data_IF_070137775955
#
_entry.id   IF_070137775955
#
_cell.length_a   1.000
_cell.length_b   1.000
_cell.length_c   1.000
_cell.angle_alpha   90.00
_cell.angle_beta   90.00
_cell.angle_gamma   90.00
#
_symmetry.space_group_name_H-M   'P 1'
#
loop_
_entity.id
_entity.type
_entity.pdbx_description
1 polymer ?
#
# COMPACT_ATOMS: atom_id res chain seq x y z
N UNK A 1 5.28 -13.34 -12.64
CA UNK A 1 4.91 -12.67 -11.51
C UNK A 1 5.60 -11.39 -11.65
N UNK A 2 4.79 -10.13 -11.73
CA UNK A 2 4.68 -9.02 -11.60
C UNK A 2 5.68 -7.93 -10.14
N UNK A 3 6.85 -7.57 -10.66
CA UNK A 3 7.70 -7.27 -8.90
C UNK A 3 8.40 -6.07 -9.74
N UNK A 4 7.86 -5.15 -8.55
CA UNK A 4 8.47 -3.43 -8.26
C UNK A 4 8.62 -3.20 -7.28
N UNK A 5 9.12 -1.71 -6.79
CA UNK A 5 9.59 -1.35 -6.06
C UNK A 5 8.90 0.24 -5.24
N UNK A 6 9.12 0.27 -4.08
CA UNK A 6 8.43 1.35 -3.29
C UNK A 6 9.08 2.56 -3.58
N UNK A 7 9.23 4.14 -3.95
CA UNK A 7 10.13 4.96 -4.04
C UNK A 7 10.20 5.55 -2.11
N UNK A 8 9.48 5.27 -1.56
CA UNK A 8 9.69 5.21 0.02
C UNK A 8 11.25 4.88 -0.09
N UNK A 9 11.62 3.46 0.08
CA UNK A 9 13.00 3.91 0.23
C UNK A 9 14.52 4.39 -0.38
N UNK A 10 13.41 5.38 -1.35
CA UNK A 10 14.38 6.64 -1.31
C UNK A 10 13.72 8.07 -0.99
N UNK A 11 12.52 7.64 -0.32
CA UNK A 11 12.31 9.55 -0.34
C UNK A 11 13.00 11.01 0.29
N UNK A 12 14.13 10.29 0.73
CA UNK A 12 15.34 11.65 1.17
C UNK A 12 15.89 12.21 0.17
N UNK A 13 15.51 11.34 -1.26
CA UNK A 13 16.48 11.68 -2.83
C UNK A 13 15.81 12.23 -3.45
N UNK A 14 15.70 12.65 -4.96
CA UNK A 14 14.67 13.14 -5.43
C UNK A 14 14.15 12.03 -5.78
N UNK A 15 12.99 12.16 -6.81
CA UNK A 15 12.05 10.55 -7.51
C UNK A 15 13.00 10.03 -8.62
N UNK A 16 13.63 11.27 -9.65
CA UNK A 16 14.46 10.83 -10.53
C UNK A 16 15.69 10.03 -10.04
N UNK A 17 16.03 10.04 -8.66
CA UNK A 17 17.08 9.28 -8.71
C UNK A 17 16.29 7.15 -8.15
N UNK A 18 15.49 7.99 -7.57
CA UNK A 18 14.88 6.36 -6.81
C UNK A 18 14.31 5.64 -8.31
N UNK A 19 13.79 5.91 -9.04
CA UNK A 19 13.22 5.87 -10.43
C UNK A 19 14.62 4.99 -11.56
N UNK A 20 15.44 5.75 -11.61
CA UNK A 20 16.81 5.21 -12.39
C UNK A 20 17.22 4.16 -11.11
N UNK A 21 17.55 3.90 -10.08
CA UNK A 21 17.93 3.27 -9.70
C UNK A 21 16.82 1.97 -9.84
N UNK A 22 15.79 1.99 -9.54
CA UNK A 22 14.63 1.03 -9.44
C UNK A 22 14.98 0.15 -10.94
N UNK A 23 14.81 0.82 -12.46
CA UNK A 23 14.76 0.48 -13.38
C UNK A 23 16.46 0.29 -13.52
N UNK A 24 17.26 0.76 -13.11
CA UNK A 24 18.44 -0.02 -13.17
C UNK A 24 18.71 -1.50 -12.75
N UNK A 25 17.80 -2.20 -11.68
CA UNK A 25 18.17 -3.53 -11.04
C UNK A 25 17.03 -4.41 -12.03
N UNK A 26 16.83 -3.44 -13.07
CA UNK A 26 15.75 -4.67 -14.22
C UNK A 26 14.36 -4.19 -13.75
N UNK A 27 13.42 -4.46 -12.62
CA UNK A 27 12.27 -4.02 -12.24
C UNK A 27 11.57 -3.28 -13.36
N UNK A 28 10.21 -3.91 -13.42
CA UNK A 28 9.20 -3.40 -14.60
C UNK A 28 8.31 -2.69 -13.94
N UNK A 29 8.46 -2.27 -12.57
CA UNK A 29 7.28 -1.45 -11.79
C UNK A 29 7.95 -0.79 -10.90
N UNK A 30 7.68 0.36 -10.54
CA UNK A 30 7.37 1.51 -9.44
C UNK A 30 6.23 1.99 -8.64
N UNK A 31 6.47 1.86 -7.15
CA UNK A 31 5.23 2.12 -6.72
C UNK A 31 5.58 3.81 -6.36
N UNK A 32 5.15 4.87 -6.73
CA UNK A 32 5.23 6.58 -6.71
C UNK A 32 4.52 6.52 -5.21
N UNK A 33 5.51 7.31 -4.40
CA UNK A 33 5.06 7.81 -3.01
C UNK A 33 4.52 9.18 -3.34
N UNK A 34 3.15 9.25 -3.47
CA UNK A 34 2.45 10.51 -4.10
C UNK A 34 2.30 11.91 -2.75
N UNK A 35 3.45 12.40 -2.23
CA UNK A 35 3.19 13.27 -1.10
C UNK A 35 4.68 13.52 -0.60
N UNK A 36 4.92 14.51 0.33
CA UNK A 36 6.28 15.37 0.03
C UNK A 36 7.48 14.24 0.29
N UNK A 37 8.38 14.41 -0.55
CA UNK A 37 8.90 15.77 -1.34
C UNK A 37 8.14 15.41 -2.59
N UNK A 38 7.86 14.68 -2.70
CA UNK A 38 7.07 14.26 -4.58
C UNK A 38 5.65 14.65 -4.47
N UNK A 39 4.79 15.45 -4.02
CA UNK A 39 3.61 16.08 -4.01
C UNK A 39 2.90 16.53 -5.69
N UNK A 40 4.69 16.63 -5.97
CA UNK A 40 3.96 17.28 -8.18
C UNK A 40 5.00 16.08 -8.74
N UNK A 41 4.24 15.32 -9.17
CA UNK A 41 4.89 14.43 -10.22
C UNK A 41 4.78 14.73 -11.70
N UNK A 42 5.92 14.91 -12.69
CA UNK A 42 5.65 15.60 -14.20
C UNK A 42 6.07 14.36 -15.14
N UNK A 43 4.67 13.85 -15.58
CA UNK A 43 4.26 13.35 -16.29
C UNK A 43 5.14 12.51 -17.36
N UNK A 44 6.12 13.88 -17.45
CA UNK A 44 7.15 13.55 -19.01
C UNK A 44 8.39 12.97 -18.49
N UNK A 45 8.74 13.37 -17.24
CA UNK A 45 9.47 12.69 -16.25
C UNK A 45 9.57 11.15 -16.20
N UNK A 46 8.13 10.63 -15.77
CA UNK A 46 7.28 9.13 -15.64
C UNK A 46 7.88 8.35 -17.07
N UNK A 47 7.34 9.37 -18.26
CA UNK A 47 7.50 8.83 -19.87
C UNK A 47 9.08 8.36 -20.10
N UNK A 48 9.90 8.92 -19.30
CA UNK A 48 11.30 9.11 -19.79
C UNK A 48 11.72 7.55 -19.33
N UNK A 49 11.05 6.81 -18.70
CA UNK A 49 11.73 5.34 -18.01
C UNK A 49 10.79 4.50 -18.46
N UNK A 50 11.74 2.87 -18.85
CA UNK A 50 10.53 1.66 -19.20
C UNK A 50 9.64 1.42 -18.04
N UNK A 51 9.00 1.89 -17.40
CA UNK A 51 8.57 1.36 -15.87
C UNK A 51 7.06 1.76 -16.19
N UNK A 52 6.21 1.04 -15.33
CA UNK A 52 5.30 1.11 -14.98
C UNK A 52 4.65 0.88 -13.91
N UNK A 53 3.36 1.93 -13.66
CA UNK A 53 3.37 2.38 -12.07
C UNK A 53 2.12 2.23 -11.20
N UNK A 54 2.39 2.07 -10.21
CA UNK A 54 1.57 2.10 -8.71
C UNK A 54 1.78 3.54 -8.30
N UNK A 55 0.42 4.16 -7.25
CA UNK A 55 0.87 5.61 -6.79
C UNK A 55 0.37 4.77 -5.14
N UNK A 56 1.49 5.11 -4.46
CA UNK A 56 0.91 5.65 -3.30
C UNK A 56 -0.03 6.62 -2.78
N UNK A 57 -1.09 6.83 -2.33
CA UNK A 57 -1.54 7.95 -2.09
C UNK A 57 -1.09 8.28 -0.39
N UNK A 58 -0.98 9.88 -0.46
CA UNK A 58 -0.64 10.27 1.09
C UNK A 58 -1.00 9.76 2.00
N UNK A 59 -0.30 9.44 2.97
CA UNK A 59 -0.76 8.79 4.24
C UNK A 59 0.11 9.61 5.31
N UNK A 60 1.29 10.71 5.34
CA UNK A 60 1.57 11.84 6.18
C UNK A 60 0.82 13.21 6.62
N UNK A 61 0.10 12.85 7.28
CA UNK A 61 -1.14 14.28 8.01
C UNK A 61 -2.56 14.31 7.16
N UNK A 62 -2.69 12.60 6.40
CA UNK A 62 -3.63 12.68 5.62
C UNK A 62 -4.46 11.43 6.73
N UNK A 63 -5.68 12.13 7.16
CA UNK A 63 -6.46 11.25 7.68
C UNK A 63 -7.79 10.97 7.58
N UNK A 64 -8.52 9.77 6.61
CA UNK A 64 -9.91 9.92 6.06
C UNK A 64 -10.74 9.66 7.16
N UNK A 65 -10.13 8.90 8.42
CA UNK A 65 -11.23 8.52 9.25
C UNK A 65 -11.37 9.50 10.65
N UNK A 66 -10.59 10.85 10.26
CA UNK A 66 -10.87 11.89 10.85
C UNK A 66 -12.64 12.11 11.48
N UNK A 67 -12.67 12.59 13.15
CA UNK A 67 -14.07 12.95 13.19
C UNK A 67 -14.30 14.47 13.29
N UNK A 68 -13.09 15.05 12.52
CA UNK A 68 -13.00 16.40 12.19
C UNK A 68 -13.41 17.06 10.72
N UNK A 69 -14.54 17.06 10.32
CA UNK A 69 -14.76 17.06 8.78
C UNK A 69 -13.79 18.11 8.02
N UNK A 70 -13.44 18.71 8.18
CA UNK A 70 -12.13 19.63 7.80
C UNK A 70 -11.36 18.89 7.35
N UNK A 71 -10.77 17.95 8.36
CA UNK A 71 -9.24 17.39 7.89
C UNK A 71 -9.94 16.15 7.07
N UNK A 72 -10.83 15.66 7.47
CA UNK A 72 -11.41 14.23 7.01
C UNK A 72 -11.38 14.93 5.02
N UNK A 73 -12.46 15.78 4.10
CA UNK A 73 -12.31 16.26 3.04
C UNK A 73 -11.51 15.99 2.50
N UNK A 74 -10.47 17.64 3.65
CA UNK A 74 -8.98 17.73 2.90
C UNK A 74 -8.26 16.67 2.76
N UNK A 75 -8.18 15.30 3.73
CA UNK A 75 -8.14 14.06 3.23
C UNK A 75 -8.14 13.65 1.86
N UNK A 76 -9.93 13.26 1.86
CA UNK A 76 -10.13 12.53 0.71
C UNK A 76 -9.68 13.25 -0.89
N UNK A 77 -9.84 14.84 -0.88
CA UNK A 77 -8.98 15.36 -2.03
C UNK A 77 -7.33 15.02 -2.44
N UNK A 78 -6.76 15.41 -1.32
CA UNK A 78 -5.37 14.64 -1.66
C UNK A 78 -5.54 12.96 -1.94
N UNK A 79 -6.13 12.18 -1.49
CA UNK A 79 -5.87 10.63 -2.38
C UNK A 79 -6.93 10.98 -3.80
N UNK A 80 -7.62 11.57 -4.06
CA UNK A 80 -8.43 12.06 -5.34
C UNK A 80 -7.51 12.18 -6.13
N UNK A 81 -6.89 13.40 -5.35
CA UNK A 81 -5.51 13.74 -6.05
C UNK A 81 -4.81 12.59 -7.30
N UNK A 82 -4.26 11.78 -5.40
CA UNK A 82 -3.18 10.65 -6.52
C UNK A 82 -4.19 9.52 -7.47
N UNK A 83 -5.44 9.53 -7.48
CA UNK A 83 -6.17 8.96 -8.05
C UNK A 83 -6.52 9.87 -9.94
N UNK A 84 -6.39 11.25 -9.88
CA UNK A 84 -6.38 11.84 -10.77
C UNK A 84 -4.96 11.35 -11.79
N UNK A 85 -4.03 11.66 -10.70
CA UNK A 85 -2.38 11.15 -11.15
C UNK A 85 -2.56 9.88 -11.64
N UNK A 86 -2.97 8.91 -11.43
CA UNK A 86 -2.82 7.80 -11.68
C UNK A 86 -4.25 7.20 -13.00
N UNK A 87 -4.97 7.89 -12.80
CA UNK A 87 -5.37 8.08 -14.55
C UNK A 87 -4.78 8.84 -15.61
N UNK A 88 -4.18 9.79 -15.11
CA UNK A 88 -3.23 10.25 -16.26
C UNK A 88 -2.33 9.57 -16.99
N UNK A 89 -1.33 8.55 -15.35
CA UNK A 89 -0.23 7.93 -15.97
C UNK A 89 -0.56 6.03 -16.53
N UNK A 90 -1.82 5.75 -16.59
CA UNK A 90 -2.17 4.38 -16.69
C UNK A 90 -1.61 3.75 -15.43
N UNK A 91 -1.66 4.14 -14.26
CA UNK A 91 -1.39 3.39 -13.26
C UNK A 91 -1.99 2.15 -12.93
N UNK A 92 -1.39 1.61 -12.81
CA UNK A 92 -2.26 -0.13 -12.26
C UNK A 92 -2.97 -0.37 -11.02
N UNK A 93 -2.34 0.29 -10.03
CA UNK A 93 -3.23 0.50 -8.88
C UNK A 93 -3.18 2.00 -8.41
N UNK A 94 -4.09 2.22 -7.26
CA UNK A 94 -3.58 3.32 -6.00
C UNK A 94 -4.08 3.09 -4.83
N UNK A 95 -3.04 2.48 -3.69
CA UNK A 95 -2.95 2.12 -2.30
C UNK A 95 -3.32 3.24 -1.78
N UNK A 96 -4.14 3.13 -0.63
CA UNK A 96 -5.06 4.30 0.34
C UNK A 96 -5.25 3.15 1.62
N UNK A 97 -4.37 4.21 2.77
CA UNK A 97 -4.55 3.98 4.26
C UNK A 97 -5.80 4.13 4.35
N UNK A 98 -6.73 3.34 5.62
CA UNK A 98 -8.02 3.47 5.98
C UNK A 98 -8.23 4.82 6.92
N UNK A 99 -6.83 5.31 7.34
CA UNK A 99 -6.66 5.88 8.16
C UNK A 99 -6.06 5.74 9.54
N UNK A 100 -6.09 7.03 10.24
CA UNK A 100 -5.84 6.42 12.14
C UNK A 100 -7.18 7.32 13.06
N UNK A 101 -6.68 6.37 14.55
CA UNK A 101 -7.36 7.04 15.52
C UNK A 101 -6.22 8.12 16.32
N UNK A 102 -6.64 8.83 16.89
CA UNK A 102 -5.88 9.46 18.01
C UNK A 102 -6.43 8.78 19.26
N UNK A 103 -5.72 8.47 20.19
CA UNK A 103 -5.66 8.15 21.83
C UNK A 103 -7.17 8.43 21.90
N UNK A 104 -7.52 9.86 22.36
CA UNK A 104 -9.00 10.40 22.80
C UNK A 104 -9.82 9.70 22.16
N UNK A 105 -9.98 10.02 20.68
CA UNK A 105 -10.95 9.15 19.59
C UNK A 105 -11.06 7.54 19.94
N UNK A 106 -9.51 6.49 19.74
CA UNK A 106 -9.73 5.34 19.94
C UNK A 106 -10.70 4.78 21.58
N UNK A 107 -10.39 6.17 22.28
CA UNK A 107 -10.95 5.44 23.40
C UNK A 107 -12.34 5.99 23.68
N UNK A 108 -13.04 6.69 23.33
CA UNK A 108 -13.64 7.55 23.67
C UNK A 108 -15.65 7.76 22.20
N UNK A 109 -14.57 7.51 20.97
CA UNK A 109 -15.17 7.37 19.72
C UNK A 109 -15.01 6.75 18.78
N UNK A 110 -14.67 5.28 19.14
CA UNK A 110 -14.12 3.64 18.51
C UNK A 110 -15.13 3.75 17.21
N UNK A 111 -16.21 3.70 17.05
CA UNK A 111 -17.22 2.80 16.50
C UNK A 111 -17.16 4.37 15.28
N UNK A 112 -17.12 5.49 15.88
CA UNK A 112 -17.50 6.78 15.22
C UNK A 112 -16.37 6.88 14.07
N UNK A 113 -15.26 6.74 14.31
CA UNK A 113 -13.85 6.85 13.78
C UNK A 113 -13.86 5.79 12.41
N UNK A 114 -14.30 4.25 12.63
CA UNK A 114 -14.47 3.46 11.57
C UNK A 114 -15.77 3.87 10.98
N UNK A 115 -17.03 4.07 11.09
CA UNK A 115 -18.21 4.87 10.57
C UNK A 115 -17.33 5.63 9.48
N UNK A 116 -16.84 6.98 9.81
CA UNK A 116 -16.39 7.78 9.33
C UNK A 116 -15.24 7.65 8.09
N UNK A 117 -14.28 6.31 8.18
CA UNK A 117 -13.03 5.93 7.89
C UNK A 117 -14.24 5.14 6.32
N UNK A 118 -14.91 3.88 6.72
CA UNK A 118 -15.68 3.41 5.79
C UNK A 118 -16.78 4.25 4.78
N UNK A 119 -17.24 5.64 5.67
CA UNK A 119 -17.80 6.61 4.38
C UNK A 119 -16.66 6.87 3.64
N UNK A 120 -15.67 7.57 3.84
CA UNK A 120 -14.74 7.67 2.84
C UNK A 120 -13.94 6.32 2.05
N UNK A 121 -13.83 5.66 2.26
CA UNK A 121 -13.59 4.12 1.93
C UNK A 121 -14.38 4.44 0.20
N UNK A 122 -15.58 4.88 0.53
CA UNK A 122 -16.69 4.59 -0.42
C UNK A 122 -16.96 5.57 -1.33
N UNK A 123 -16.70 6.78 -0.83
CA UNK A 123 -16.73 7.95 -1.58
C UNK A 123 -14.99 7.91 -2.42
N UNK A 124 -14.28 7.61 -1.78
CA UNK A 124 -12.65 7.28 -3.10
C UNK A 124 -13.07 6.15 -3.83
N UNK A 125 -13.57 4.98 -3.55
CA UNK A 125 -13.75 4.15 -4.47
C UNK A 125 -14.83 4.26 -5.62
N UNK A 126 -16.26 5.12 -4.97
CA UNK A 126 -16.55 5.48 -6.39
C UNK A 126 -16.40 6.65 -6.91
N UNK A 127 -15.58 7.30 -6.63
CA UNK A 127 -14.21 8.46 -7.39
C UNK A 127 -13.48 7.76 -8.00
N UNK A 128 -12.65 6.55 -8.03
CA UNK A 128 -11.87 5.88 -8.49
C UNK A 128 -12.70 5.07 -9.95
N UNK A 129 -13.70 4.27 -9.66
CA UNK A 129 -14.36 4.22 -10.57
C UNK A 129 -15.00 4.62 -11.29
N UNK A 130 -15.37 5.67 -11.33
CA UNK A 130 -15.67 6.85 -12.22
C UNK A 130 -14.62 7.09 -13.49
N UNK A 131 -13.39 7.12 -12.89
CA UNK A 131 -12.37 6.89 -13.58
C UNK A 131 -11.96 5.57 -14.18
N UNK A 132 -12.54 4.96 -14.09
CA UNK A 132 -12.01 3.31 -14.16
C UNK A 132 -10.61 3.17 -13.44
N UNK A 133 -10.04 3.92 -12.04
CA UNK A 133 -8.75 3.91 -11.41
C UNK A 133 -8.83 2.76 -10.18
N UNK A 134 -8.45 1.93 -10.01
CA UNK A 134 -8.10 0.88 -9.45
C UNK A 134 -7.64 1.54 -7.73
N UNK A 135 -8.77 1.71 -7.26
CA UNK A 135 -8.23 2.00 -5.38
C UNK A 135 -8.22 0.62 -4.12
N UNK A 136 -7.05 0.44 -4.00
CA UNK A 136 -7.22 -0.48 -3.18
C UNK A 136 -6.68 -0.18 -1.42
N UNK A 137 -7.34 -0.70 -0.90
CA UNK A 137 -7.39 0.02 0.99
C UNK A 137 -6.53 -1.33 1.55
N UNK A 138 -5.25 -0.34 2.15
CA UNK A 138 -3.92 -1.01 2.89
C UNK A 138 -4.52 -1.94 4.30
N UNK A 139 -4.16 -2.98 4.59
CA UNK A 139 -4.48 -3.61 5.89
C UNK A 139 -2.96 -2.96 6.84
N UNK A 140 -3.37 -2.47 8.13
CA UNK A 140 -2.22 -1.84 8.91
C UNK A 140 -1.95 -2.96 9.98
N UNK A 141 -1.15 -1.99 10.49
CA UNK A 141 0.26 -3.05 11.63
C UNK A 141 -0.67 -2.53 12.64
N UNK A 142 -0.11 -3.27 14.14
CA UNK A 142 -0.68 -3.72 15.17
C UNK A 142 0.07 -2.55 16.27
N UNK A 143 -0.74 -1.00 15.80
CA UNK A 143 -0.47 -0.22 16.34
C UNK A 143 -1.17 0.53 16.75
N UNK A 144 -1.44 1.07 18.24
CA UNK A 144 -2.66 1.15 18.92
C UNK A 144 -3.79 2.44 18.14
N UNK A 145 -2.93 3.36 17.42
CA UNK A 145 -3.46 4.30 16.57
C UNK A 145 -3.81 4.25 15.25
N UNK A 146 -3.66 2.77 14.43
CA UNK A 146 -4.10 2.36 13.61
C UNK A 146 -5.41 1.42 13.72
N UNK A 147 -6.27 1.99 12.50
CA UNK A 147 -7.55 1.06 12.55
C UNK A 147 -7.43 0.28 11.31
N UNK A 148 -8.14 -1.07 11.49
CA UNK A 148 -7.91 -2.02 10.34
C UNK A 148 -6.89 -3.11 10.39
N UNK A 149 -6.29 -3.22 11.74
CA UNK A 149 -5.66 -4.65 11.93
C UNK A 149 -5.83 -5.46 11.91
N UNK A 150 -7.43 -5.76 12.06
CA UNK A 150 -7.87 -6.99 11.84
C UNK A 150 -8.02 -6.87 10.60
N UNK A 151 -7.36 -8.08 9.54
CA UNK A 151 -7.55 -7.88 8.21
C UNK A 151 -9.23 -8.89 7.53
N UNK A 152 -9.54 -9.38 8.15
CA UNK A 152 -10.62 -9.97 8.31
C UNK A 152 -11.90 -8.95 8.24
N UNK A 153 -12.19 -7.82 9.03
CA UNK A 153 -12.80 -6.97 9.08
C UNK A 153 -12.49 -5.97 8.38
N UNK A 154 -11.54 -5.82 7.84
CA UNK A 154 -11.39 -4.95 6.45
C UNK A 154 -11.83 -5.76 5.14
N UNK A 155 -11.25 -7.32 4.89
CA UNK A 155 -11.72 -7.75 4.07
C UNK A 155 -13.14 -7.87 3.36
N UNK A 156 -13.92 -8.12 4.38
CA UNK A 156 -15.53 -8.24 4.97
C UNK A 156 -16.38 -6.71 4.47
N UNK A 157 -15.43 -5.41 4.91
CA UNK A 157 -15.89 -4.01 4.37
C UNK A 157 -15.61 -3.71 2.83
N UNK A 158 -14.34 -4.54 2.16
CA UNK A 158 -14.17 -4.55 0.98
C UNK A 158 -15.00 -5.35 -0.17
N UNK A 159 -15.43 -6.27 0.75
CA UNK A 159 -16.03 -7.02 -0.24
C UNK A 159 -17.96 -6.69 -0.32
N UNK A 160 -18.19 -6.08 0.61
CA UNK A 160 -19.53 -5.01 0.78
C UNK A 160 -19.59 -4.12 -0.27
N UNK A 161 -18.24 -3.20 0.15
CA UNK A 161 -18.44 -2.30 -0.93
C UNK A 161 -17.59 -2.56 -3.06
N UNK A 162 -17.15 -4.15 -3.12
CA UNK A 162 -17.00 -4.11 -4.21
C UNK A 162 -15.57 -3.68 -4.71
N UNK A 163 -14.78 -3.20 -3.60
CA UNK A 163 -13.27 -3.03 -3.84
C UNK A 163 -12.36 -3.88 -3.63
N UNK A 164 -11.35 -3.63 -3.32
CA UNK A 164 -9.51 -4.31 -2.96
C UNK A 164 -9.02 -4.11 -1.98
N UNK A 165 -8.38 -4.80 -1.83
CA UNK A 165 -7.04 -4.99 -0.71
C UNK A 165 -5.26 -4.99 -0.76
N UNK A 166 -4.83 -4.04 -0.41
CA UNK A 166 -3.15 -4.58 -0.66
C UNK A 166 -3.14 -4.79 0.41
N UNK A 167 -2.60 -6.19 0.58
CA UNK A 167 -2.09 -6.98 1.22
C UNK A 167 -0.73 -6.06 1.88
N UNK A 168 -0.61 -6.16 3.05
CA UNK A 168 1.08 -5.74 3.38
C UNK A 168 1.52 -6.89 4.46
N UNK A 169 2.11 -7.54 3.74
CA UNK A 169 2.51 -8.94 3.97
C UNK A 169 3.24 -8.87 5.59
N UNK A 170 3.89 -7.67 5.62
CA UNK A 170 5.05 -7.44 7.32
C UNK A 170 3.51 -7.55 8.26
N UNK A 171 2.81 -6.41 7.97
CA UNK A 171 1.23 -5.40 8.65
C UNK A 171 0.60 -7.05 9.38
N UNK A 172 0.62 -7.88 8.41
CA UNK A 172 0.10 -9.29 8.78
C UNK A 172 0.34 -10.01 9.81
N UNK A 173 1.83 -10.29 9.56
CA UNK A 173 2.49 -10.91 10.68
C UNK A 173 3.11 -10.11 11.90
N UNK A 174 2.89 -8.59 11.98
CA UNK A 174 2.69 -7.71 13.20
C UNK A 174 1.35 -7.97 13.90
N UNK A 175 0.65 -7.83 12.85
CA UNK A 175 -0.77 -8.46 13.50
C UNK A 175 -1.22 -9.75 14.19
N UNK A 176 -0.56 -10.80 13.92
CA UNK A 176 0.00 -12.30 14.37
C UNK A 176 -0.78 -12.97 13.65
N UNK A 177 -1.28 -12.63 12.61
CA UNK A 177 -2.06 -13.70 11.46
C UNK A 177 -0.85 -14.35 10.45
N UNK A 178 -1.22 -15.47 10.58
CA UNK A 178 -0.54 -17.05 9.42
C UNK A 178 -1.01 -16.67 8.02
N UNK A 179 0.11 -17.02 7.19
CA UNK A 179 -0.29 -17.06 5.89
C UNK A 179 -1.41 -17.97 5.30
N UNK A 180 -2.03 -18.62 6.13
CA UNK A 180 -3.15 -19.47 6.11
C UNK A 180 -4.66 -18.73 5.92
N UNK A 181 -4.23 -17.38 7.25
CA UNK A 181 -5.67 -16.61 7.15
C UNK A 181 -5.71 -15.14 6.81
N UNK A 182 -4.74 -15.08 5.71
CA UNK A 182 -4.95 -13.64 5.37
C UNK A 182 -4.63 -13.75 3.19
N UNK A 183 -5.20 -14.95 3.20
CA UNK A 183 -5.76 -14.82 1.41
C UNK A 183 -6.81 -14.68 0.83
N UNK A 184 -7.28 -13.73 0.81
CA UNK A 184 -8.51 -13.08 -0.26
C UNK A 184 -8.60 -13.14 -1.79
N UNK A 185 -9.58 -12.80 -1.62
CA UNK A 185 -9.88 -12.51 -3.23
C UNK A 185 -9.95 -11.32 -3.95
N UNK A 186 -10.37 -10.35 -2.83
CA UNK A 186 -10.16 -9.24 -2.27
C UNK A 186 -8.43 -8.53 -3.03
N UNK A 187 -7.92 -9.28 -2.82
CA UNK A 187 -6.27 -8.97 -2.81
C UNK A 187 -5.95 -8.90 -4.30
N UNK A 188 -5.47 -7.72 -4.57
CA UNK A 188 -4.87 -7.00 -5.81
C UNK A 188 -3.66 -6.21 -5.90
N UNK A 189 -3.28 -6.34 -4.72
CA UNK A 189 -1.75 -5.78 -4.61
C UNK A 189 -1.21 -6.10 -3.42
N UNK A 190 0.02 -6.29 -3.55
CA UNK A 190 0.67 -6.58 -2.56
C UNK A 190 1.88 -5.99 -2.08
N UNK A 191 2.31 -5.63 -0.65
CA UNK A 191 3.47 -4.38 -0.26
C UNK A 191 4.25 -5.97 0.05
N UNK A 192 5.45 -6.31 0.17
CA UNK A 192 6.28 -7.13 0.62
C UNK A 192 7.62 -6.40 1.53
N UNK A 193 7.27 -6.71 2.40
CA UNK A 193 8.65 -6.50 3.65
C UNK A 193 8.88 -7.61 4.60
N UNK A 194 9.91 -7.85 5.20
CA UNK A 194 9.80 -9.03 6.51
C UNK A 194 9.95 -8.46 7.98
N UNK A 195 9.85 -8.61 8.79
CA UNK A 195 10.07 -8.60 9.84
C UNK A 195 9.77 -9.36 10.85
N UNK A 196 10.04 -9.27 12.54
CA UNK A 196 9.74 -10.56 13.34
C UNK A 196 8.28 -10.30 14.47
N UNK A 197 7.61 -9.92 13.45
CA UNK A 197 6.08 -9.53 14.05
C UNK A 197 5.72 -8.98 15.78
N UNK A 198 7.28 -8.70 16.19
CA UNK A 198 6.73 -7.28 17.43
C UNK A 198 7.33 -5.93 16.68
N UNK A 199 7.72 -5.35 15.82
CA UNK A 199 7.49 -3.80 15.13
C UNK A 199 7.40 -3.88 13.27
N UNK A 200 7.14 -2.61 12.71
CA UNK A 200 7.29 -2.73 11.45
C UNK A 200 7.81 -2.15 10.94
N UNK A 201 9.22 -3.23 11.02
CA UNK A 201 10.49 -2.93 10.57
C UNK A 201 11.07 -2.95 9.21
N UNK A 202 10.37 -3.46 8.23
CA UNK A 202 10.49 -2.77 6.62
C UNK A 202 11.87 -3.66 6.60
N UNK A 203 12.48 -4.95 6.61
CA UNK A 203 13.36 -5.18 6.78
C UNK A 203 12.82 -5.98 5.09
N UNK A 204 14.70 -6.62 4.41
CA UNK A 204 14.61 -6.94 3.40
C UNK A 204 13.92 -8.82 3.68
N UNK A 205 13.67 -8.85 2.52
CA UNK A 205 12.58 -10.28 2.57
C UNK A 205 13.79 -11.35 2.89
N UNK A 206 13.39 -12.49 3.88
CA UNK A 206 14.27 -13.47 4.07
C UNK A 206 15.13 -12.56 5.60
N UNK A 207 14.90 -11.55 5.87
CA UNK A 207 15.86 -10.78 6.66
C UNK A 207 15.00 -11.36 8.36
N UNK A 208 13.68 -11.54 8.32
CA UNK A 208 12.34 -11.61 9.44
C UNK A 208 12.25 -13.02 9.78
N UNK A 209 11.21 -13.11 10.19
CA UNK A 209 10.39 -14.39 10.18
C UNK A 209 9.14 -14.61 9.12
N UNK A 210 9.15 -14.10 8.68
CA UNK A 210 7.19 -14.44 7.75
C UNK A 210 7.83 -15.30 6.64
N UNK A 211 6.83 -16.10 6.86
CA UNK A 211 6.67 -17.23 6.24
C UNK A 211 6.24 -17.29 4.42
N UNK A 212 6.96 -15.88 4.18
CA UNK A 212 7.40 -15.18 2.82
C UNK A 212 6.74 -16.73 1.41
N UNK A 213 7.60 -17.51 1.79
CA UNK A 213 6.67 -18.66 0.31
C UNK A 213 5.89 -19.59 0.53
N UNK A 214 5.21 -19.51 1.72
CA UNK A 214 3.77 -19.67 2.14
C UNK A 214 2.63 -19.16 1.51
N UNK A 215 2.99 -17.54 1.69
CA UNK A 215 2.18 -16.63 1.59
C UNK A 215 2.10 -16.22 0.11
N UNK A 216 3.24 -16.08 -0.44
CA UNK A 216 3.72 -15.88 -2.31
C UNK A 216 3.17 -17.28 -3.19
N UNK A 217 3.43 -18.07 -2.67
CA UNK A 217 2.97 -19.61 -3.09
C UNK A 217 1.52 -19.66 -3.12
N UNK A 218 0.62 -19.42 -2.12
CA UNK A 218 -0.90 -19.45 -1.71
C UNK A 218 -1.35 -18.50 -2.58
N UNK A 219 -0.94 -17.38 -2.72
CA UNK A 219 -1.10 -16.10 -4.11
C UNK A 219 -1.00 -16.59 -5.34
N UNK A 220 0.31 -16.96 -5.91
CA UNK A 220 0.11 -17.69 -6.97
C UNK A 220 -0.88 -18.92 -7.34
N UNK A 221 -0.90 -19.51 -6.54
CA UNK A 221 -2.01 -20.68 -6.68
C UNK A 221 -3.44 -20.66 -6.90
N UNK A 222 -3.53 -19.12 -6.18
CA UNK A 222 -5.35 -18.36 -6.75
C UNK A 222 -5.04 -17.45 -7.77
N UNK A 223 -3.65 -17.88 -8.88
CA UNK A 223 -3.57 -17.23 -10.09
C UNK A 223 -3.30 -15.63 -9.75
N UNK A 224 -2.71 -15.46 -9.01
CA UNK A 224 -3.02 -13.96 -8.78
C UNK A 224 -2.26 -13.13 -9.57
N UNK A 225 -2.21 -11.77 -9.90
CA UNK A 225 -2.01 -11.14 -11.08
C UNK A 225 -1.61 -9.41 -10.70
N UNK A 226 -1.94 -9.48 -9.72
CA UNK A 226 -1.40 -8.16 -9.12
C UNK A 226 0.21 -7.94 -8.53
N UNK A 227 0.62 -6.88 -8.71
CA UNK A 227 2.48 -6.70 -8.60
C UNK A 227 2.66 -6.81 -6.71
N UNK A 228 3.61 -7.45 -6.69
CA UNK A 228 4.55 -7.41 -5.66
C UNK A 228 5.38 -6.27 -5.75
N UNK A 229 5.13 -5.17 -4.55
CA UNK A 229 6.04 -4.13 -4.15
C UNK A 229 7.04 -4.31 -2.96
N UNK A 230 8.38 -4.24 -3.24
CA UNK A 230 9.23 -4.32 -2.42
C UNK A 230 9.33 -2.63 -1.64
N UNK A 231 8.35 -3.38 -0.53
CA UNK A 231 8.59 -1.73 0.72
C UNK A 231 9.65 -1.94 1.52
N UNK A 232 10.54 -1.03 1.37
CA UNK A 232 11.80 -1.76 2.46
C UNK A 232 12.01 0.07 2.47
N UNK A 233 13.52 -0.27 3.37
CA UNK A 233 13.76 1.11 4.46
C UNK A 233 14.70 2.24 3.53
N UNK A 234 15.26 1.18 1.88
CA UNK A 234 16.53 1.78 1.84
C UNK A 234 16.79 1.01 0.27
N UNK A 235 18.14 1.23 -0.65
CA UNK A 235 18.04 0.84 -2.00
C UNK A 235 18.56 -0.88 -1.48
N UNK A 236 19.45 -0.63 -0.75
CA UNK A 236 20.28 -2.20 -0.71
C UNK A 236 18.79 -3.03 -0.21
N UNK A 237 18.74 -3.01 0.57
CA UNK A 237 17.18 -3.11 1.11
C UNK A 237 16.32 -3.91 -0.20
N UNK A 238 15.70 -2.90 -1.37
CA UNK A 238 15.41 -3.34 -2.68
C UNK A 238 16.16 -4.12 -3.29
N UNK A 239 17.81 -3.88 -3.67
CA UNK A 239 17.84 -5.37 -4.28
C UNK A 239 18.45 -6.76 -3.69
N UNK A 240 18.10 -6.50 -2.16
CA UNK A 240 18.54 -7.50 -1.28
C UNK A 240 17.11 -8.38 -1.67
N UNK A 241 16.22 -7.71 -1.62
CA UNK A 241 14.83 -8.60 -1.44
C UNK A 241 14.36 -8.94 -2.54
N UNK A 242 15.07 -7.98 -3.94
CA UNK A 242 15.01 -8.47 -5.25
C UNK A 242 15.02 -9.81 -5.53
N UNK A 243 16.69 -9.99 -5.04
CA UNK A 243 17.63 -11.33 -5.03
C UNK A 243 16.55 -12.23 -4.89
N UNK A 244 15.94 -12.05 -3.86
CA UNK A 244 15.45 -13.01 -2.50
C UNK A 244 14.24 -13.60 -3.26
N UNK A 245 13.26 -12.75 -3.74
CA UNK A 245 12.01 -12.70 -5.28
C UNK A 245 12.71 -13.82 -6.43
N UNK A 246 13.70 -13.13 -6.96
CA UNK A 246 14.31 -14.54 -8.24
C UNK A 246 15.00 -15.71 -7.70
N UNK A 247 15.78 -15.86 -6.35
CA UNK A 247 16.31 -17.05 -6.13
C UNK A 247 15.01 -17.78 -5.71
N UNK A 248 13.77 -17.77 -5.06
CA UNK A 248 13.02 -18.70 -4.56
C UNK A 248 11.70 -18.92 -5.33
N UNK A 249 11.10 -17.66 -6.06
CA UNK A 249 10.03 -17.72 -7.04
C UNK A 249 10.53 -17.82 -8.63
#
# INVERSE_FOLDING_TARGET
MKIGASTLAGIEFDLEKSLEFIESLGLDYAELVHQYPAERIDKDLLESYNLKYSIHAPFMDVNIASPQDQSRLNSIKQIESSIDLANEVDAEAVVVHPGTSSFLASKYFKKEVYEFSNRSIKEIGDYANDLGVMATIENMPNFDTMIYQDIHALNELLEEYEMYMTLVIGHANHAGYSADEIIFDSIKHVHAHDNFGDDDAHLPLGEGNIKLNDIINSLESKNYKGIYILEVNDFDSIKKSYEYMKKNF
#
